data_IF_461552486054
#
_entry.id   IF_461552486054
#
_cell.length_a   1.000
_cell.length_b   1.000
_cell.length_c   1.000
_cell.angle_alpha   90.00
_cell.angle_beta   90.00
_cell.angle_gamma   90.00
#
_symmetry.space_group_name_H-M   'P 1'
#
loop_
_entity.id
_entity.type
_entity.pdbx_description
1 polymer ?
#
# COMPACT_ATOMS: atom_id res chain seq x y z
N UNK A 1 -46.99 -27.82 -26.49
CA UNK A 1 -46.40 -28.06 -27.44
C UNK A 1 -44.90 -27.32 -27.24
N UNK A 2 -44.43 -27.51 -26.45
CA UNK A 2 -42.81 -27.02 -25.88
C UNK A 2 -42.47 -27.11 -27.14
N UNK A 3 -41.32 -25.76 -28.04
CA UNK A 3 -40.23 -25.86 -28.30
C UNK A 3 -39.23 -24.93 -27.18
N UNK A 4 -38.07 -25.78 -27.24
CA UNK A 4 -37.21 -25.14 -25.80
C UNK A 4 -35.89 -24.27 -27.22
N UNK A 5 -35.25 -23.55 -26.73
CA UNK A 5 -34.28 -22.59 -26.90
C UNK A 5 -33.81 -22.35 -25.86
N UNK A 6 -32.58 -23.34 -25.23
CA UNK A 6 -31.58 -22.76 -24.38
C UNK A 6 -30.32 -22.03 -24.78
N UNK A 7 -30.74 -21.02 -24.58
CA UNK A 7 -29.73 -20.14 -24.30
C UNK A 7 -29.31 -19.56 -23.12
N UNK A 8 -27.62 -20.44 -22.91
CA UNK A 8 -27.52 -20.50 -21.55
C UNK A 8 -26.38 -19.57 -21.32
N UNK A 9 -26.17 -18.96 -20.04
CA UNK A 9 -26.02 -17.97 -19.28
C UNK A 9 -24.74 -17.58 -20.03
N UNK A 10 -24.35 -16.29 -20.57
CA UNK A 10 -23.13 -15.39 -21.32
C UNK A 10 -22.20 -15.73 -19.94
N UNK A 11 -21.25 -16.09 -20.53
CA UNK A 11 -19.56 -16.29 -19.13
C UNK A 11 -19.38 -14.52 -19.03
N UNK A 12 -19.41 -13.96 -17.70
CA UNK A 12 -18.85 -12.45 -17.28
C UNK A 12 -17.74 -12.10 -18.36
N UNK A 13 -16.60 -12.70 -18.79
CA UNK A 13 -15.64 -13.07 -20.10
C UNK A 13 -16.41 -12.50 -21.04
N UNK A 14 -17.51 -12.89 -21.64
CA UNK A 14 -18.36 -12.65 -22.82
C UNK A 14 -18.74 -10.80 -22.63
N UNK A 15 -19.62 -11.03 -21.30
CA UNK A 15 -20.23 -9.43 -20.98
C UNK A 15 -18.95 -8.47 -20.60
N UNK A 16 -17.41 -8.28 -20.26
CA UNK A 16 -16.36 -7.93 -20.08
C UNK A 16 -15.69 -7.64 -21.70
N UNK A 17 -15.52 -8.55 -22.63
CA UNK A 17 -15.59 -8.86 -24.00
C UNK A 17 -16.23 -7.67 -24.74
N UNK A 18 -17.32 -7.66 -24.32
CA UNK A 18 -18.59 -6.36 -24.81
C UNK A 18 -18.47 -5.15 -24.63
N UNK A 19 -18.34 -5.35 -23.80
CA UNK A 19 -17.76 -3.78 -23.08
C UNK A 19 -16.59 -2.83 -23.38
N UNK A 20 -15.56 -3.59 -22.94
CA UNK A 20 -14.34 -3.32 -24.17
C UNK A 20 -14.44 -3.38 -25.38
N UNK A 21 -15.23 -4.08 -26.16
CA UNK A 21 -15.15 -3.86 -27.72
C UNK A 21 -16.02 -2.61 -27.93
N UNK A 22 -17.01 -2.43 -27.37
CA UNK A 22 -17.88 -0.50 -27.09
C UNK A 22 -16.99 0.12 -26.57
N UNK A 23 -16.28 0.36 -25.46
CA UNK A 23 -15.35 1.39 -25.48
C UNK A 23 -14.09 1.41 -26.26
N UNK A 24 -13.65 0.60 -26.98
CA UNK A 24 -12.28 0.92 -27.94
C UNK A 24 -13.27 1.53 -29.05
N UNK A 25 -14.61 1.09 -29.83
CA UNK A 25 -15.22 1.79 -30.91
C UNK A 25 -15.74 3.08 -30.64
N UNK A 26 -16.08 3.31 -29.12
CA UNK A 26 -16.02 4.98 -28.95
C UNK A 26 -14.68 5.61 -28.86
N UNK A 27 -13.76 4.93 -29.03
CA UNK A 27 -11.79 5.96 -28.72
C UNK A 27 -11.49 5.83 -30.79
N UNK A 28 -12.28 4.98 -31.32
CA UNK A 28 -11.73 5.09 -32.84
C UNK A 28 -12.75 6.50 -33.26
N UNK A 29 -14.30 6.06 -32.84
CA UNK A 29 -14.77 7.16 -33.31
C UNK A 29 -14.24 8.73 -32.81
N UNK A 30 -14.12 8.82 -31.85
CA UNK A 30 -13.13 9.75 -31.24
C UNK A 30 -11.88 10.38 -31.58
N UNK A 31 -11.36 9.57 -33.02
CA UNK A 31 -10.24 10.02 -33.54
C UNK A 31 -8.97 9.39 -32.29
N UNK A 32 -9.06 9.04 -31.58
CA UNK A 32 -8.01 8.93 -30.65
C UNK A 32 -7.09 7.22 -30.78
N UNK A 33 -7.68 6.60 -31.40
CA UNK A 33 -6.95 5.39 -31.59
C UNK A 33 -6.80 5.58 -33.47
N UNK A 34 -5.85 5.08 -33.90
CA UNK A 34 -5.55 5.48 -35.32
C UNK A 34 -4.62 4.26 -35.61
N UNK A 35 -5.37 3.37 -36.95
CA UNK A 35 -4.69 2.11 -37.32
C UNK A 35 -3.80 2.40 -38.52
N UNK A 36 -2.29 2.75 -38.31
CA UNK A 36 -1.07 1.81 -39.40
C UNK A 36 -1.56 0.80 -39.83
N UNK A 37 -1.81 1.09 -41.20
CA UNK A 37 -1.60 -0.46 -42.06
C UNK A 37 -1.00 -0.73 -43.07
N UNK A 38 0.22 -1.43 -42.18
CA UNK A 38 1.39 -2.20 -42.45
C UNK A 38 1.81 -2.29 -43.95
N UNK A 39 0.94 -1.96 -44.90
CA UNK A 39 1.19 -2.67 -46.52
C UNK A 39 0.80 -1.54 -47.41
N UNK A 40 1.54 -0.47 -47.19
CA UNK A 40 2.19 0.15 -48.32
C UNK A 40 3.01 1.52 -48.20
N UNK A 41 4.15 1.29 -48.59
CA UNK A 41 5.12 2.35 -48.68
C UNK A 41 6.04 2.49 -49.74
N UNK A 42 5.20 3.38 -50.64
CA UNK A 42 5.84 4.12 -51.85
C UNK A 42 6.32 5.38 -51.77
N UNK A 43 7.57 5.69 -51.78
CA UNK A 43 8.40 6.43 -51.20
C UNK A 43 8.48 7.52 -52.60
N UNK A 44 6.91 8.77 -52.27
CA UNK A 44 7.77 9.86 -52.90
C UNK A 44 7.92 11.20 -51.82
N UNK A 45 9.21 11.45 -52.07
CA UNK A 45 10.21 12.61 -51.84
C UNK A 45 9.69 13.91 -52.71
N UNK A 46 8.51 14.77 -51.99
CA UNK A 46 8.76 15.82 -52.33
C UNK A 46 7.34 16.65 -51.22
N UNK A 47 7.83 17.68 -50.28
CA UNK A 47 7.01 18.67 -50.10
C UNK A 47 7.72 19.56 -48.75
N UNK A 48 8.36 20.85 -48.88
CA UNK A 48 8.83 21.73 -47.53
C UNK A 48 8.09 21.70 -46.59
N UNK A 49 8.78 21.33 -45.47
CA UNK A 49 8.90 22.51 -44.16
C UNK A 49 7.73 23.45 -44.19
N UNK A 50 7.50 23.60 -42.88
CA UNK A 50 7.40 24.52 -41.99
C UNK A 50 6.43 23.87 -40.63
N UNK A 51 6.27 24.08 -39.44
CA UNK A 51 5.61 23.83 -38.19
C UNK A 51 5.20 22.76 -37.85
N UNK A 52 6.04 21.76 -38.08
CA UNK A 52 5.86 20.94 -36.24
C UNK A 52 6.49 20.96 -35.13
N UNK A 53 6.31 21.02 -33.88
CA UNK A 53 6.49 21.20 -32.74
C UNK A 53 7.24 19.93 -32.22
N UNK A 54 8.73 19.96 -31.63
CA UNK A 54 9.55 18.63 -31.43
C UNK A 54 9.05 18.09 -29.98
N UNK A 55 7.84 17.86 -29.60
CA UNK A 55 7.24 17.26 -28.49
C UNK A 55 6.48 15.65 -28.77
N UNK A 56 7.04 15.10 -30.10
CA UNK A 56 6.80 13.26 -30.27
C UNK A 56 7.65 12.97 -29.61
N UNK A 57 7.23 12.53 -28.16
CA UNK A 57 8.02 11.33 -27.32
C UNK A 57 6.67 10.26 -27.59
N UNK A 58 6.86 9.05 -28.04
CA UNK A 58 6.16 7.60 -28.43
C UNK A 58 6.14 7.28 -27.22
N UNK A 59 4.93 6.84 -26.37
CA UNK A 59 4.60 5.92 -25.60
C UNK A 59 3.68 4.93 -26.33
N UNK A 60 3.94 3.89 -26.35
CA UNK A 60 3.15 2.73 -26.78
C UNK A 60 1.84 2.51 -25.28
N UNK A 61 1.09 3.13 -25.64
CA UNK A 61 -0.43 2.20 -25.23
C UNK A 61 -1.02 1.28 -25.74
N UNK A 62 -1.03 -0.31 -25.27
CA UNK A 62 -0.89 -1.52 -25.83
C UNK A 62 -2.60 -1.24 -25.40
N UNK A 63 -3.51 -1.24 -26.33
CA UNK A 63 -5.04 -1.49 -26.28
C UNK A 63 -4.87 -2.73 -25.85
N UNK A 64 -5.77 -3.20 -25.46
CA UNK A 64 -6.54 -5.01 -25.11
C UNK A 64 -5.92 -5.74 -26.26
N UNK A 65 -6.61 -4.84 -27.62
CA UNK A 65 -6.41 -5.83 -28.77
C UNK A 65 -4.55 -5.49 -29.61
N UNK A 66 -4.08 -4.91 -28.96
CA UNK A 66 -2.67 -5.13 -28.72
C UNK A 66 -2.00 -5.73 -28.08
N UNK A 67 -2.52 -6.31 -26.88
CA UNK A 67 -2.21 -7.22 -26.03
C UNK A 67 -2.62 -8.38 -26.58
N UNK A 68 -3.40 -9.01 -26.97
CA UNK A 68 -4.28 -9.65 -27.75
C UNK A 68 -4.00 -10.26 -29.15
N UNK A 69 -3.26 -8.98 -29.74
CA UNK A 69 -2.57 -9.38 -30.91
C UNK A 69 -1.12 -9.50 -31.04
N UNK A 70 -0.57 -9.58 -29.95
CA UNK A 70 0.88 -9.46 -29.66
C UNK A 70 1.00 -10.95 -29.16
N UNK A 71 1.38 -11.83 -29.69
CA UNK A 71 2.28 -12.68 -28.49
C UNK A 71 3.18 -12.65 -27.91
N UNK A 72 3.04 -11.60 -27.41
CA UNK A 72 4.06 -11.25 -25.92
C UNK A 72 3.90 -12.14 -25.03
N UNK A 73 4.56 -13.28 -24.79
CA UNK A 73 4.68 -13.99 -23.76
C UNK A 73 5.30 -13.47 -22.76
N UNK A 74 5.99 -12.18 -22.87
CA UNK A 74 6.71 -11.51 -21.66
C UNK A 74 6.70 -10.13 -20.94
N UNK A 75 6.19 -9.77 -20.22
CA UNK A 75 6.07 -8.75 -18.87
C UNK A 75 5.75 -7.34 -19.61
N UNK A 76 4.44 -6.88 -19.54
CA UNK A 76 3.83 -5.70 -19.38
C UNK A 76 4.42 -5.38 -18.35
N UNK A 77 5.67 -4.04 -18.40
CA UNK A 77 5.66 -3.58 -17.47
C UNK A 77 5.07 -2.22 -17.87
N UNK A 78 4.31 -1.65 -16.74
CA UNK A 78 3.98 -0.35 -16.49
C UNK A 78 4.75 0.93 -15.82
N UNK A 79 6.11 1.29 -16.61
CA UNK A 79 6.63 1.97 -16.01
C UNK A 79 6.61 3.61 -16.03
N UNK A 80 6.35 3.96 -14.96
CA UNK A 80 6.12 5.55 -14.35
C UNK A 80 4.71 5.87 -15.02
N UNK A 81 3.49 5.79 -14.50
CA UNK A 81 2.19 6.49 -14.61
C UNK A 81 2.35 7.77 -13.99
N UNK A 82 2.92 8.95 -14.86
CA UNK A 82 2.86 10.02 -14.51
C UNK A 82 0.99 10.74 -13.66
N UNK A 83 0.58 10.98 -12.81
CA UNK A 83 -0.04 12.20 -12.32
C UNK A 83 -1.03 12.71 -13.21
N UNK A 84 -0.28 13.25 -14.41
CA UNK A 84 -1.41 13.86 -15.06
C UNK A 84 -2.07 13.73 -16.49
N UNK A 85 -2.30 12.24 -16.63
CA UNK A 85 -2.87 12.14 -17.36
C UNK A 85 -4.02 11.05 -17.50
N UNK A 86 -5.19 11.35 -16.52
CA UNK A 86 -6.01 10.89 -15.77
C UNK A 86 -7.22 10.08 -17.32
N UNK A 87 -6.52 10.37 -18.86
CA UNK A 87 -7.69 9.84 -19.67
C UNK A 87 -7.49 8.39 -20.25
N UNK A 88 -6.36 7.80 -19.75
CA UNK A 88 -5.77 6.72 -20.13
C UNK A 88 -5.81 5.65 -19.27
N UNK A 89 -6.64 5.45 -17.88
CA UNK A 89 -7.22 4.36 -16.93
C UNK A 89 -8.08 3.54 -17.06
N UNK A 90 -7.70 2.22 -17.19
CA UNK A 90 -8.74 1.49 -16.87
C UNK A 90 -9.70 1.59 -17.20
N UNK A 91 -10.26 2.10 -15.34
CA UNK A 91 -11.15 2.44 -14.92
C UNK A 91 -10.68 4.19 -14.07
N UNK A 92 -12.01 4.93 -14.75
CA UNK A 92 -11.65 6.06 -14.16
C UNK A 92 -12.38 6.33 -12.30
N UNK A 93 -13.65 6.13 -12.41
CA UNK A 93 -14.67 6.04 -11.66
C UNK A 93 -14.80 4.62 -10.87
N UNK A 94 -15.33 4.60 -9.92
CA UNK A 94 -15.75 3.35 -9.01
C UNK A 94 -17.08 3.08 -10.02
N UNK A 95 -17.73 3.88 -10.92
CA UNK A 95 -18.70 3.73 -11.52
C UNK A 95 -18.53 2.83 -12.70
N UNK A 96 -17.37 2.84 -13.51
CA UNK A 96 -17.08 1.61 -13.99
C UNK A 96 -16.43 0.43 -14.11
N UNK A 97 -16.93 0.08 -12.83
CA UNK A 97 -16.94 -1.56 -12.35
C UNK A 97 -18.09 -1.96 -12.01
N UNK A 98 -19.42 -2.45 -12.28
CA UNK A 98 -20.36 -3.43 -11.98
C UNK A 98 -20.62 -3.49 -10.19
N UNK A 99 -20.57 -2.08 -9.74
CA UNK A 99 -20.39 -2.76 -8.33
C UNK A 99 -22.13 -2.29 -7.65
N UNK A 100 -22.27 -3.54 -6.81
CA UNK A 100 -23.63 -3.47 -6.07
C UNK A 100 -23.59 -2.69 -5.42
N UNK A 101 -24.95 -2.43 -5.56
CA UNK A 101 -25.17 -0.59 -4.64
C UNK A 101 -24.82 -1.24 -3.52
N UNK A 102 -24.87 -2.16 -2.49
CA UNK A 102 -24.26 -2.48 -1.04
C UNK A 102 -23.22 -1.63 -1.25
N UNK A 103 -22.47 -2.40 -2.31
CA UNK A 103 -20.52 -1.97 -2.31
C UNK A 103 -20.52 -0.81 -2.35
N UNK A 104 -20.31 0.16 -3.30
CA UNK A 104 -21.27 1.44 -3.59
C UNK A 104 -21.32 2.05 -2.91
N UNK A 105 -22.36 1.91 -1.60
CA UNK A 105 -23.21 2.70 -0.73
C UNK A 105 -21.89 2.32 0.69
N UNK A 106 -21.69 1.45 1.37
CA UNK A 106 -20.55 1.40 2.09
C UNK A 106 -19.38 1.90 1.67
N UNK A 107 -18.84 2.18 0.18
CA UNK A 107 -17.53 2.81 0.11
C UNK A 107 -17.79 4.37 0.12
N UNK A 108 -18.78 4.68 -0.24
CA UNK A 108 -19.47 6.34 -0.20
C UNK A 108 -19.37 6.46 1.88
N UNK A 109 -20.01 6.00 3.06
CA UNK A 109 -20.14 5.55 3.97
C UNK A 109 -18.32 5.76 4.72
N UNK A 110 -17.59 5.21 3.99
CA UNK A 110 -15.77 5.36 4.44
C UNK A 110 -15.29 6.48 3.60
N UNK A 111 -16.03 7.28 3.32
CA UNK A 111 -15.82 8.32 2.29
C UNK A 111 -14.95 8.00 0.98
N UNK A 112 -14.90 7.00 0.54
CA UNK A 112 -14.23 6.31 -0.75
C UNK A 112 -14.44 6.33 -1.93
N UNK A 113 -15.12 8.01 -1.93
CA UNK A 113 -15.64 8.11 -3.57
C UNK A 113 -15.02 8.05 -5.30
N UNK A 114 -13.75 7.94 -5.02
CA UNK A 114 -12.97 7.88 -6.36
C UNK A 114 -11.69 7.09 -5.84
N UNK A 115 -11.53 6.13 -7.22
CA UNK A 115 -10.31 5.06 -7.24
C UNK A 115 -8.81 5.79 -7.35
N UNK A 116 -8.10 5.52 -6.56
CA UNK A 116 -6.42 5.85 -6.67
C UNK A 116 -5.99 5.51 -7.94
N UNK A 117 -4.87 6.03 -8.50
CA UNK A 117 -4.09 5.73 -9.74
C UNK A 117 -3.72 4.31 -9.97
N UNK A 118 -3.64 3.61 -8.73
CA UNK A 118 -2.97 2.46 -8.51
C UNK A 118 -4.07 1.43 -8.76
N UNK A 119 -5.12 2.02 -7.96
CA UNK A 119 -6.49 0.89 -7.98
C UNK A 119 -7.24 0.98 -9.38
N UNK A 120 -7.13 2.40 -9.97
CA UNK A 120 -7.47 2.06 -11.47
C UNK A 120 -6.82 1.56 -12.24
N UNK A 121 -5.23 0.96 -12.25
CA UNK A 121 -4.96 0.13 -12.84
C UNK A 121 -4.52 -1.89 -12.54
N UNK A 122 -4.83 -1.85 -11.23
CA UNK A 122 -5.06 -3.01 -10.34
C UNK A 122 -6.34 -3.78 -10.42
N UNK A 123 -6.91 -2.70 -9.93
CA UNK A 123 -8.42 -3.37 -9.99
C UNK A 123 -9.42 -4.24 -10.81
N UNK A 124 -9.32 -4.03 -12.14
CA UNK A 124 -9.37 -4.51 -13.35
C UNK A 124 -8.75 -5.73 -14.43
N UNK A 125 -7.06 -5.46 -13.71
CA UNK A 125 -6.07 -6.46 -13.82
C UNK A 125 -6.41 -7.84 -12.85
N UNK A 126 -6.69 -7.76 -11.69
CA UNK A 126 -6.89 -8.74 -10.62
C UNK A 126 -8.65 -8.99 -10.76
N UNK A 127 -9.74 -8.51 -11.57
CA UNK A 127 -10.89 -8.74 -11.75
C UNK A 127 -10.74 -9.76 -13.35
N UNK A 128 -9.87 -9.44 -13.99
CA UNK A 128 -9.54 -9.96 -14.96
C UNK A 128 -9.01 -11.30 -15.14
N UNK A 129 -8.68 -11.86 -13.83
CA UNK A 129 -7.85 -13.28 -13.28
C UNK A 129 -6.46 -12.90 -13.92
N UNK A 130 -5.49 -11.74 -14.28
CA UNK A 130 -4.33 -11.84 -14.46
C UNK A 130 -3.73 -12.03 -13.18
N UNK A 131 -1.96 -12.42 -12.96
CA UNK A 131 -1.23 -12.16 -11.75
C UNK A 131 -0.27 -11.38 -12.00
N UNK A 132 -0.81 -10.59 -10.63
CA UNK A 132 -0.06 -8.61 -10.92
C UNK A 132 0.76 -8.66 -9.86
N UNK A 133 1.92 -7.87 -9.92
CA UNK A 133 2.40 -7.11 -9.29
C UNK A 133 2.23 -5.26 -9.28
N UNK A 134 2.34 -5.04 -8.23
CA UNK A 134 1.44 -3.86 -7.48
C UNK A 134 2.86 -2.89 -6.93
N UNK A 135 3.82 -1.72 -7.29
CA UNK A 135 4.22 -0.83 -6.37
C UNK A 135 3.75 0.57 -6.64
N UNK A 136 3.60 0.77 -5.53
CA UNK A 136 3.47 2.39 -5.54
C UNK A 136 3.05 3.07 -4.17
N UNK A 137 4.01 4.15 -3.75
CA UNK A 137 3.92 4.94 -2.70
C UNK A 137 2.81 4.30 -1.37
N UNK A 138 3.37 4.42 -0.03
CA UNK A 138 2.71 4.09 0.91
C UNK A 138 1.16 5.36 0.83
N UNK A 139 0.59 4.88 1.68
CA UNK A 139 -0.69 6.10 1.54
C UNK A 139 -1.91 6.31 0.67
N UNK A 140 -1.58 5.14 -0.85
CA UNK A 140 -1.92 5.64 -1.97
C UNK A 140 -3.37 4.67 -2.18
N UNK A 141 -3.76 3.51 -1.17
CA UNK A 141 -5.22 2.69 -1.36
C UNK A 141 -4.46 1.93 -1.79
N UNK A 142 -3.44 0.77 -1.91
CA UNK A 142 -3.15 -0.26 -2.06
C UNK A 142 -4.19 -1.15 -1.82
N UNK A 143 -4.51 -1.51 -0.23
CA UNK A 143 -5.62 -2.24 0.12
C UNK A 143 -6.70 -2.61 -0.93
N UNK A 144 -7.36 -1.69 -1.60
CA UNK A 144 -8.82 -1.86 -1.95
C UNK A 144 -8.43 -2.49 -3.16
N UNK A 145 -7.06 -2.41 -4.13
CA UNK A 145 -6.45 -2.74 -5.30
C UNK A 145 -7.03 -4.43 -5.24
N UNK A 146 -6.43 -5.07 -3.87
CA UNK A 146 -7.11 -6.86 -4.00
C UNK A 146 -8.65 -6.58 -3.27
N UNK A 147 -8.56 -5.76 -2.49
CA UNK A 147 -9.96 -6.14 -1.20
C UNK A 147 -11.44 -6.27 -2.08
N UNK A 148 -11.26 -5.06 -2.84
CA UNK A 148 -12.57 -4.29 -4.18
C UNK A 148 -12.70 -5.98 -4.56
N UNK A 149 -11.75 -6.58 -5.45
CA UNK A 149 -12.29 -7.69 -6.67
C UNK A 149 -12.64 -8.77 -5.87
N UNK A 150 -11.85 -9.49 -4.63
CA UNK A 150 -12.43 -10.21 -3.67
C UNK A 150 -13.47 -10.25 -2.97
N UNK A 151 -14.13 -8.59 -2.92
CA UNK A 151 -15.64 -8.68 -1.66
C UNK A 151 -16.77 -8.63 -3.15
N UNK A 152 -16.40 -8.26 -4.64
CA UNK A 152 -17.17 -8.57 -5.71
C UNK A 152 -17.86 -9.88 -6.08
N UNK A 153 -16.12 -10.82 -6.16
CA UNK A 153 -16.26 -11.97 -6.53
C UNK A 153 -17.18 -13.11 -5.78
N UNK A 154 -17.04 -12.08 -4.19
CA UNK A 154 -17.43 -13.48 -3.29
C UNK A 154 -19.18 -13.02 -3.32
N UNK A 155 -19.44 -11.91 -3.31
CA UNK A 155 -20.86 -11.57 -3.01
C UNK A 155 -21.67 -12.06 -4.39
N UNK A 156 -21.12 -11.72 -5.26
CA UNK A 156 -21.71 -12.03 -6.79
C UNK A 156 -22.20 -14.01 -7.07
N UNK A 157 -21.30 -14.40 -6.01
CA UNK A 157 -21.24 -16.37 -6.08
C UNK A 157 -20.57 -16.30 -7.43
N UNK A 158 -19.08 -15.96 -7.40
CA UNK A 158 -18.77 -16.02 -8.78
C UNK A 158 -17.91 -17.05 -9.00
N UNK A 159 -18.36 -18.11 -9.93
CA UNK A 159 -17.75 -19.31 -9.99
C UNK A 159 -16.59 -19.64 -9.99
N UNK A 160 -15.45 -18.39 -10.69
CA UNK A 160 -14.23 -18.44 -10.17
C UNK A 160 -13.57 -18.56 -9.08
N UNK A 161 -14.50 -17.70 -8.12
CA UNK A 161 -13.80 -17.65 -6.62
C UNK A 161 -14.24 -19.03 -5.50
N UNK A 162 -13.30 -19.61 -5.32
CA UNK A 162 -12.77 -20.69 -4.41
C UNK A 162 -12.32 -20.45 -3.20
N UNK A 163 -11.87 -18.89 -2.72
CA UNK A 163 -11.71 -18.65 -1.51
C UNK A 163 -10.56 -17.46 -1.53
N UNK A 164 -9.67 -17.33 -0.55
CA UNK A 164 -8.21 -16.30 -0.89
C UNK A 164 -8.06 -16.34 0.62
N UNK A 165 -6.42 -16.16 0.63
CA UNK A 165 -5.75 -16.10 1.30
C UNK A 165 -5.33 -14.86 1.44
N UNK A 166 -4.49 -14.22 2.11
CA UNK A 166 -4.14 -13.08 2.24
C UNK A 166 -2.88 -13.17 3.43
N UNK A 167 -1.80 -12.61 2.76
CA UNK A 167 -0.36 -12.90 3.76
C UNK A 167 -0.03 -11.16 4.12
N UNK A 168 -0.14 -11.50 5.18
CA UNK A 168 0.76 -10.00 5.71
C UNK A 168 2.10 -9.90 7.24
N UNK A 169 2.92 -9.11 6.75
CA UNK A 169 4.22 -9.32 7.60
C UNK A 169 3.89 -8.97 9.14
N UNK A 170 2.46 -8.10 9.15
CA UNK A 170 2.11 -8.29 10.91
C UNK A 170 0.72 -8.72 11.20
N UNK A 171 0.81 -8.36 12.51
CA UNK A 171 -0.81 -8.84 12.83
C UNK A 171 -1.52 -8.09 13.12
N UNK A 172 -0.90 -6.72 13.30
CA UNK A 172 -1.81 -5.52 13.41
C UNK A 172 -2.11 -4.91 12.17
N UNK A 173 -1.60 -4.85 11.28
CA UNK A 173 -2.10 -4.98 9.12
C UNK A 173 -2.82 -6.28 9.32
N UNK A 174 -2.66 -7.47 9.82
CA UNK A 174 -3.81 -8.54 9.44
C UNK A 174 -4.84 -8.05 10.26
N UNK A 175 -4.92 -7.79 11.32
CA UNK A 175 -6.26 -7.36 11.88
C UNK A 175 -6.85 -6.05 11.59
N UNK A 176 -6.08 -4.84 10.73
CA UNK A 176 -6.50 -3.58 9.91
C UNK A 176 -7.66 -3.84 8.89
N UNK A 177 -6.74 -4.93 7.78
CA UNK A 177 -7.94 -5.55 6.60
C UNK A 177 -8.22 -6.22 7.03
N UNK A 178 -8.25 -6.96 7.81
CA UNK A 178 -9.72 -7.63 8.77
C UNK A 178 -11.14 -6.99 8.75
N UNK A 179 -10.71 -5.66 10.03
CA UNK A 179 -11.61 -4.86 10.16
C UNK A 179 -11.96 -4.50 8.50
N UNK A 180 -11.29 -3.89 7.70
CA UNK A 180 -11.68 -3.08 6.58
C UNK A 180 -13.01 -4.47 5.74
N UNK A 181 -12.05 -5.38 5.64
CA UNK A 181 -12.98 -6.56 4.85
C UNK A 181 -14.42 -7.18 5.60
N UNK A 182 -14.21 -7.00 6.69
CA UNK A 182 -15.57 -7.35 7.22
C UNK A 182 -16.70 -6.25 7.29
N UNK A 183 -16.77 -5.31 6.83
CA UNK A 183 -17.81 -4.14 6.64
C UNK A 183 -18.82 -4.80 5.16
N UNK A 184 -17.98 -5.77 4.22
CA UNK A 184 -18.44 -5.68 3.43
C UNK A 184 -18.59 -7.75 3.30
N UNK A 185 -17.69 -8.57 3.93
CA UNK A 185 -17.94 -9.97 3.91
C UNK A 185 -17.13 -10.49 4.94
N UNK A 186 -17.74 -11.92 5.42
CA UNK A 186 -16.99 -12.13 6.57
C UNK A 186 -15.50 -12.78 6.41
N UNK A 187 -15.08 -12.54 6.97
CA UNK A 187 -13.31 -12.95 7.10
C UNK A 187 -12.83 -13.83 8.34
N UNK A 188 -11.86 -14.86 7.87
CA UNK A 188 -11.53 -15.50 9.03
C UNK A 188 -9.52 -14.54 8.90
N UNK A 189 -8.96 -14.75 10.17
CA UNK A 189 -7.71 -14.48 10.76
C UNK A 189 -7.15 -15.04 11.18
N UNK A 190 -5.82 -15.20 10.64
CA UNK A 190 -5.16 -16.17 12.06
C UNK A 190 -3.34 -15.52 12.17
N UNK A 191 -2.98 -14.93 13.42
CA UNK A 191 -1.81 -14.44 13.55
C UNK A 191 -1.21 -15.03 14.60
N UNK A 192 -0.13 -14.61 15.16
CA UNK A 192 0.58 -15.12 16.61
C UNK A 192 0.36 -14.42 18.07
N UNK A 193 0.62 -15.11 18.66
CA UNK A 193 0.40 -14.65 20.06
C UNK A 193 -0.75 -14.10 21.02
N UNK A 194 -2.00 -14.48 20.20
CA UNK A 194 -2.81 -15.01 21.20
C UNK A 194 -2.58 -15.72 22.37
N UNK A 195 -2.53 -15.94 23.20
CA UNK A 195 -2.37 -16.27 24.47
C UNK A 195 -3.68 -16.65 24.76
N UNK A 196 -3.99 -18.05 24.30
CA UNK A 196 -5.47 -18.91 25.25
C UNK A 196 -6.81 -18.25 24.94
N UNK A 197 -7.64 -19.87 24.71
CA UNK A 197 -8.73 -19.67 25.31
C UNK A 197 -10.47 -19.00 24.60
N UNK A 198 -10.54 -18.40 23.52
CA UNK A 198 -11.58 -17.95 22.85
C UNK A 198 -11.71 -18.46 21.56
N UNK A 199 -10.57 -18.91 20.47
CA UNK A 199 -10.84 -19.61 19.83
C UNK A 199 -11.24 -21.51 19.58
N UNK A 200 -11.53 -21.74 20.14
CA UNK A 200 -13.08 -22.85 20.15
C UNK A 200 -14.08 -22.17 19.53
N UNK A 201 -14.10 -21.29 18.41
CA UNK A 201 -14.05 -21.14 17.63
C UNK A 201 -14.66 -22.71 16.50
N UNK A 202 -15.57 -23.39 16.48
CA UNK A 202 -15.45 -24.37 15.41
C UNK A 202 -15.30 -23.59 14.22
N UNK A 203 -14.36 -23.65 13.69
CA UNK A 203 -13.97 -22.75 12.29
C UNK A 203 -14.32 -24.64 12.11
N UNK A 204 -15.48 -24.16 11.26
CA UNK A 204 -15.73 -25.23 9.68
C UNK A 204 -14.88 -24.51 9.30
N UNK A 205 -13.37 -24.80 9.11
CA UNK A 205 -11.91 -24.82 8.16
C UNK A 205 -12.60 -25.64 7.32
N UNK A 206 -12.22 -25.08 5.51
CA UNK A 206 -12.69 -25.56 4.31
C UNK A 206 -14.22 -26.06 4.09
N UNK A 207 -14.89 -24.49 3.88
CA UNK A 207 -16.08 -24.36 3.31
C UNK A 207 -15.59 -23.58 2.17
N UNK A 208 -15.34 -23.99 0.84
CA UNK A 208 -14.87 -23.13 -0.54
C UNK A 208 -15.36 -21.99 -0.52
N UNK A 209 -14.93 -20.70 -0.72
CA UNK A 209 -15.28 -19.36 -0.79
C UNK A 209 -14.98 -18.62 0.40
N UNK A 210 -14.00 -18.84 1.22
CA UNK A 210 -13.50 -18.27 2.28
C UNK A 210 -12.35 -17.08 2.09
N UNK A 211 -12.40 -15.77 3.01
CA UNK A 211 -11.47 -15.36 2.75
C UNK A 211 -10.72 -15.19 4.46
N UNK A 212 -9.11 -15.51 4.35
CA UNK A 212 -8.49 -15.75 5.05
C UNK A 212 -7.32 -14.65 5.21
N UNK A 213 -7.29 -13.57 6.16
CA UNK A 213 -5.96 -12.62 6.15
C UNK A 213 -4.90 -13.23 7.81
N UNK A 214 -3.65 -13.28 7.37
CA UNK A 214 -2.95 -14.23 8.28
C UNK A 214 -1.15 -13.69 7.62
N UNK A 215 -0.41 -13.74 9.40
CA UNK A 215 0.46 -13.74 8.83
C UNK A 215 1.06 -15.28 8.90
N UNK A 216 2.14 -15.12 7.84
CA UNK A 216 2.54 -16.67 7.14
C UNK A 216 3.39 -17.46 7.65
N UNK A 217 3.94 -17.58 9.00
CA UNK A 217 3.76 -18.60 10.20
C UNK A 217 2.78 -19.32 10.78
N UNK A 218 2.21 -18.60 11.33
CA UNK A 218 0.52 -18.44 11.79
C UNK A 218 -0.69 -19.69 10.62
N UNK A 219 -0.40 -18.65 9.56
CA UNK A 219 -1.34 -19.85 8.82
C UNK A 219 -0.74 -21.27 8.23
N UNK A 220 0.75 -21.36 8.52
CA UNK A 220 1.50 -22.79 8.01
C UNK A 220 0.76 -23.77 9.01
N UNK A 221 0.69 -23.20 10.50
CA UNK A 221 0.39 -24.39 11.45
C UNK A 221 -0.72 -24.63 11.21
N UNK A 222 -1.72 -23.89 10.99
CA UNK A 222 -3.69 -24.31 10.55
C UNK A 222 -3.34 -24.92 9.34
N UNK A 223 -2.66 -24.73 8.26
CA UNK A 223 -2.34 -25.47 7.46
C UNK A 223 -2.06 -27.13 7.19
N UNK A 224 -1.19 -27.21 8.24
CA UNK A 224 -0.56 -28.53 8.92
C UNK A 224 -1.55 -29.33 9.64
N UNK A 225 -2.67 -28.70 9.64
CA UNK A 225 -4.06 -29.56 10.76
C UNK A 225 -5.19 -29.48 9.67
N UNK A 226 -5.76 -29.25 8.66
CA UNK A 226 -6.24 -28.71 7.48
C UNK A 226 -6.17 -28.36 6.34
N UNK A 227 -5.88 -28.81 5.19
CA UNK A 227 -4.94 -28.08 3.93
C UNK A 227 -6.14 -27.28 3.06
N UNK A 228 -6.69 -26.54 4.04
CA UNK A 228 -8.03 -25.69 3.11
C UNK A 228 -7.19 -25.10 2.27
N UNK A 229 -5.72 -24.39 1.89
CA UNK A 229 -5.40 -23.65 1.09
C UNK A 229 -5.77 -24.31 -0.35
N UNK A 230 -5.91 -25.51 -0.46
CA UNK A 230 -5.99 -26.38 -1.61
C UNK A 230 -6.90 -25.71 -2.58
N UNK A 231 -8.23 -25.34 -1.79
CA UNK A 231 -9.17 -24.91 -2.46
C UNK A 231 -8.92 -23.61 -2.98
N UNK A 232 -8.70 -22.64 -2.10
CA UNK A 232 -8.13 -21.08 -2.51
C UNK A 232 -7.61 -20.77 -3.65
N UNK A 233 -8.66 -20.34 -4.47
CA UNK A 233 -8.27 -19.88 -5.95
C UNK A 233 -7.21 -18.06 -5.71
N UNK A 234 -7.20 -17.38 -5.02
CA UNK A 234 -6.18 -16.07 -4.95
C UNK A 234 -5.56 -16.59 -3.95
N UNK A 235 -4.07 -15.90 -3.94
CA UNK A 235 -2.95 -15.87 -2.78
C UNK A 235 -2.33 -14.10 -3.01
N UNK A 236 -2.62 -13.28 -2.08
CA UNK A 236 -2.40 -12.02 -2.10
C UNK A 236 -1.05 -11.97 -1.30
N UNK A 237 -0.46 -10.99 -1.26
CA UNK A 237 0.88 -10.46 -0.52
C UNK A 237 0.64 -9.04 -0.67
N UNK A 238 0.56 -8.69 0.67
CA UNK A 238 0.31 -7.43 0.96
C UNK A 238 1.54 -6.83 1.88
N UNK A 239 2.18 -5.96 1.33
CA UNK A 239 3.75 -5.19 2.32
C UNK A 239 4.59 -6.62 1.69
N UNK A 240 5.13 -6.67 0.44
CA UNK A 240 5.52 -7.54 0.03
C UNK A 240 7.16 -7.58 0.30
N UNK A 241 7.41 -6.13 0.06
CA UNK A 241 8.69 -5.62 0.35
C UNK A 241 9.49 -6.06 2.03
N UNK A 242 8.16 -5.90 2.81
CA UNK A 242 8.67 -6.75 3.86
C UNK A 242 8.48 -8.06 4.35
N UNK A 243 8.10 -8.89 3.64
CA UNK A 243 8.20 -10.79 3.73
C UNK A 243 9.03 -10.97 3.14
N UNK A 244 10.29 -10.26 2.83
CA UNK A 244 11.99 -10.91 2.23
C UNK A 244 12.72 -11.54 3.01
N UNK A 245 12.50 -11.72 4.36
CA UNK A 245 13.71 -12.27 5.13
C UNK A 245 13.56 -13.75 4.92
N UNK A 246 14.25 -14.72 5.26
CA UNK A 246 14.55 -16.19 4.36
C UNK A 246 13.26 -17.05 5.55
N UNK A 247 13.10 -16.94 6.70
CA UNK A 247 12.06 -16.96 6.96
C UNK A 247 10.46 -16.97 6.43
N UNK A 248 10.28 -15.86 6.05
CA UNK A 248 8.73 -15.49 5.34
C UNK A 248 9.06 -16.44 3.89
N UNK A 249 9.54 -15.95 3.29
CA UNK A 249 10.07 -16.94 2.10
C UNK A 249 10.11 -17.94 2.22
N UNK A 250 10.67 -18.75 2.80
CA UNK A 250 10.43 -20.34 2.82
C UNK A 250 9.07 -20.73 3.33
N UNK A 251 8.42 -19.72 4.45
CA UNK A 251 6.93 -20.09 4.82
C UNK A 251 5.94 -19.90 3.47
N UNK A 252 6.42 -18.74 2.82
CA UNK A 252 5.26 -18.47 1.39
C UNK A 252 5.35 -19.22 0.88
N UNK A 253 6.82 -19.93 0.44
CA UNK A 253 6.78 -20.94 -0.66
C UNK A 253 6.01 -22.36 -0.38
N UNK A 254 6.44 -22.42 1.16
CA UNK A 254 5.09 -23.79 1.42
C UNK A 254 3.85 -23.54 1.43
N UNK A 255 3.00 -22.32 1.93
CA UNK A 255 1.84 -22.15 1.38
C UNK A 255 1.57 -22.23 0.30
N UNK A 256 2.51 -21.59 -1.17
CA UNK A 256 2.10 -21.82 -2.14
C UNK A 256 1.89 -22.87 -2.87
N UNK A 257 2.84 -24.22 -2.33
CA UNK A 257 3.00 -25.81 -3.02
C UNK A 257 1.75 -26.27 -2.15
N UNK A 258 1.15 -25.87 -1.11
CA UNK A 258 -0.14 -26.02 -1.17
C UNK A 258 -1.70 -26.02 -1.17
N UNK A 259 -1.16 -24.79 -2.34
CA UNK A 259 -2.06 -24.34 -3.56
C UNK A 259 -2.55 -24.83 -4.65
N UNK A 260 -3.42 -25.56 -5.17
CA UNK A 260 -3.26 -25.83 -6.42
C UNK A 260 -3.09 -24.78 -7.81
N UNK A 261 -3.45 -23.99 -7.87
CA UNK A 261 -2.91 -22.56 -8.87
C UNK A 261 -3.94 -21.10 -8.59
N UNK A 262 -3.33 -21.05 -7.77
CA UNK A 262 -3.74 -19.23 -7.38
C UNK A 262 -3.30 -18.24 -7.96
N UNK A 263 -4.43 -17.36 -8.38
CA UNK A 263 -4.19 -16.23 -9.07
C UNK A 263 -3.19 -15.46 -8.20
N UNK A 264 -2.22 -14.39 -8.32
CA UNK A 264 -1.89 -13.76 -7.39
C UNK A 264 -1.89 -12.57 -7.37
N UNK A 265 -1.42 -11.62 -6.28
CA UNK A 265 -1.57 -10.36 -6.44
C UNK A 265 -0.71 -9.81 -5.52
N UNK A 266 0.95 -9.33 -5.85
CA UNK A 266 1.50 -8.93 -5.05
C UNK A 266 1.30 -7.42 -4.98
N UNK A 267 1.73 -6.84 -3.69
CA UNK A 267 2.21 -5.34 -3.58
C UNK A 267 3.03 -5.15 -2.50
N UNK A 268 3.82 -3.91 -2.84
CA UNK A 268 4.97 -3.89 -1.91
C UNK A 268 4.92 -1.94 -2.18
N UNK A 269 5.27 -1.77 -1.19
CA UNK A 269 5.83 0.41 -1.20
C UNK A 269 7.03 0.38 -1.82
N UNK A 270 8.19 -0.16 -1.90
CA UNK A 270 9.18 -0.22 -2.27
C UNK A 270 10.06 -0.93 -3.38
N UNK A 271 11.06 -0.75 -3.90
CA UNK A 271 11.82 -1.87 -4.92
C UNK A 271 12.12 -2.76 -4.11
N UNK A 272 11.02 -3.79 -4.65
CA UNK A 272 11.09 -5.43 -3.95
C UNK A 272 12.15 -5.95 -5.02
N UNK A 273 13.00 -6.90 -4.63
CA UNK A 273 13.63 -7.62 -5.00
C UNK A 273 12.51 -9.38 -5.29
N UNK A 274 12.29 -9.02 -6.31
CA UNK A 274 11.16 -10.16 -6.32
C UNK A 274 12.08 -11.50 -6.85
N UNK A 275 13.23 -11.53 -7.55
CA UNK A 275 14.15 -12.42 -6.85
C UNK A 275 13.83 -13.60 -6.21
N UNK A 276 13.51 -13.31 -5.00
CA UNK A 276 13.46 -13.90 -3.92
C UNK A 276 12.19 -15.16 -4.23
N UNK A 277 11.30 -14.44 -4.74
CA UNK A 277 9.80 -15.13 -4.55
C UNK A 277 9.36 -15.54 -6.24
N UNK A 278 10.54 -14.93 -7.18
CA UNK A 278 9.90 -15.56 -8.32
C UNK A 278 10.23 -16.93 -8.77
N UNK A 279 10.63 -17.79 -7.42
CA UNK A 279 10.67 -19.47 -7.92
C UNK A 279 9.85 -19.86 -7.94
N UNK A 280 8.74 -19.37 -6.95
CA UNK A 280 7.38 -19.77 -6.88
C UNK A 280 6.01 -19.59 -7.29
N UNK A 281 6.19 -17.66 -7.72
CA UNK A 281 5.12 -16.52 -8.07
C UNK A 281 5.23 -16.33 -9.26
N UNK A 282 4.28 -16.77 -9.92
CA UNK A 282 3.95 -16.12 -11.27
C UNK A 282 3.44 -14.44 -11.19
N UNK A 283 4.25 -13.83 -12.16
CA UNK A 283 3.49 -12.37 -12.20
C UNK A 283 3.57 -12.36 -13.83
N UNK A 284 2.59 -11.87 -14.28
CA UNK A 284 2.24 -11.67 -15.66
C UNK A 284 2.02 -10.33 -16.16
N UNK A 285 1.57 -9.36 -14.99
CA UNK A 285 1.73 -8.12 -15.33
C UNK A 285 2.32 -7.11 -13.96
N UNK A 286 3.01 -5.92 -14.45
CA UNK A 286 3.57 -5.41 -13.58
C UNK A 286 3.07 -3.75 -13.34
N UNK A 287 2.36 -3.43 -12.79
CA UNK A 287 2.08 -2.17 -12.01
C UNK A 287 3.08 -1.00 -11.57
N UNK A 288 3.82 -0.08 -11.93
CA UNK A 288 4.29 0.72 -10.83
C UNK A 288 3.40 2.71 -11.19
N UNK A 289 3.30 3.39 -10.35
CA UNK A 289 2.81 4.46 -9.66
C UNK A 289 3.76 5.13 -9.36
N UNK A 290 4.27 5.92 -9.97
CA UNK A 290 5.54 6.84 -9.24
C UNK A 290 6.60 7.02 -9.52
N UNK A 291 7.78 7.57 -9.33
CA UNK A 291 9.37 7.12 -9.71
C UNK A 291 9.91 6.03 -8.44
N UNK A 292 10.74 4.82 -9.14
CA UNK A 292 11.00 4.01 -8.13
C UNK A 292 11.97 4.40 -7.00
N UNK A 293 11.45 3.96 -5.93
CA UNK A 293 11.98 4.88 -4.60
C UNK A 293 12.35 6.57 -4.66
N UNK A 294 10.86 6.84 -5.11
CA UNK A 294 10.42 8.33 -4.46
C UNK A 294 9.98 8.07 -3.30
N UNK A 295 10.17 9.35 -2.27
CA UNK A 295 9.20 9.70 -0.77
C UNK A 295 7.81 10.20 -1.51
N UNK A 296 6.79 9.67 -0.61
CA UNK A 296 5.58 10.42 -1.31
C UNK A 296 5.70 12.04 -1.18
N UNK A 297 5.31 12.61 -2.40
CA UNK A 297 5.43 13.93 -2.76
C UNK A 297 4.40 15.01 -1.83
N UNK A 298 3.76 14.29 -1.21
CA UNK A 298 2.84 14.96 -0.29
C UNK A 298 3.43 15.02 0.85
N UNK A 299 4.52 14.86 1.39
CA UNK A 299 5.29 14.64 2.47
C UNK A 299 6.44 15.85 2.17
N UNK A 300 6.55 16.86 3.23
CA UNK A 300 7.08 17.63 3.41
C UNK A 300 7.93 17.36 4.04
N UNK A 301 9.56 17.11 3.69
CA UNK A 301 11.11 16.33 4.54
C UNK A 301 12.11 17.34 4.84
N UNK A 302 12.15 17.19 6.19
CA UNK A 302 12.97 18.16 6.67
C UNK A 302 14.10 17.57 7.68
N UNK A 303 15.84 17.56 7.10
CA UNK A 303 16.43 16.82 7.36
C UNK A 303 17.05 17.82 8.77
N UNK A 304 17.73 17.52 9.38
CA UNK A 304 18.43 18.45 10.45
C UNK A 304 19.05 17.49 11.35
N UNK A 305 20.61 18.55 11.41
CA UNK A 305 22.10 18.35 11.97
C UNK A 305 21.36 18.89 13.33
N UNK A 306 21.50 18.30 14.80
CA UNK A 306 21.27 18.80 15.74
C UNK A 306 22.18 18.31 16.33
N UNK A 307 22.92 19.38 17.50
CA UNK A 307 23.62 18.76 18.78
C UNK A 307 22.75 18.03 20.26
N UNK A 308 21.40 18.61 20.59
CA UNK A 308 20.60 17.60 21.04
C UNK A 308 18.99 17.09 20.66
N UNK A 309 18.98 16.34 19.97
CA UNK A 309 17.67 15.82 19.53
C UNK A 309 16.78 15.76 20.45
N UNK A 310 16.53 15.72 21.75
CA UNK A 310 15.59 15.96 22.85
C UNK A 310 15.36 17.48 23.00
N UNK A 311 16.20 18.50 22.61
CA UNK A 311 15.98 20.11 22.99
C UNK A 311 15.49 20.20 21.53
N UNK A 312 15.50 19.89 20.72
CA UNK A 312 14.90 20.27 19.53
C UNK A 312 13.80 19.43 19.33
N UNK A 313 13.60 18.43 19.85
CA UNK A 313 12.17 17.51 19.41
C UNK A 313 10.92 18.69 20.60
N UNK A 314 11.61 18.94 21.75
CA UNK A 314 10.11 20.38 22.67
C UNK A 314 9.81 21.40 21.80
N UNK A 315 10.80 21.71 21.08
CA UNK A 315 10.61 23.15 20.21
C UNK A 315 9.39 22.31 18.88
N UNK A 316 9.46 21.43 18.36
CA UNK A 316 8.78 20.84 17.05
C UNK A 316 7.51 20.64 16.98
N UNK A 317 7.62 19.71 18.37
CA UNK A 317 6.38 18.74 18.31
C UNK A 317 4.98 18.93 18.61
N UNK A 318 4.27 18.52 17.40
CA UNK A 318 3.02 18.94 17.93
C UNK A 318 1.62 17.64 18.40
N UNK A 319 0.47 18.09 18.57
CA UNK A 319 -0.39 17.25 18.11
C UNK A 319 -0.43 16.11 17.29
N UNK A 320 -0.80 14.69 17.86
CA UNK A 320 -0.92 13.83 16.64
C UNK A 320 0.27 13.55 16.12
N UNK A 321 1.25 13.52 16.27
CA UNK A 321 2.83 12.82 15.83
C UNK A 321 3.53 12.02 16.29
N UNK A 322 4.04 10.91 15.58
CA UNK A 322 4.24 9.76 15.72
C UNK A 322 6.13 9.59 15.50
N UNK A 323 6.32 9.56 16.58
CA UNK A 323 7.69 9.67 16.48
C UNK A 323 8.58 8.21 16.67
N UNK A 324 9.66 8.16 16.02
CA UNK A 324 10.16 6.94 15.84
C UNK A 324 11.48 6.88 15.73
N UNK A 325 12.03 5.53 16.96
CA UNK A 325 13.39 5.25 17.61
C UNK A 325 13.61 4.09 16.91
N UNK A 326 15.00 3.54 17.27
CA UNK A 326 15.43 2.14 17.05
C UNK A 326 15.44 1.02 17.53
N UNK A 327 15.10 1.59 19.28
CA UNK A 327 15.40 0.51 20.34
C UNK A 327 13.78 0.64 21.08
N UNK A 328 13.46 -0.44 22.02
CA UNK A 328 12.25 -0.85 22.65
C UNK A 328 12.56 0.21 23.77
N UNK A 329 13.67 0.17 24.50
CA UNK A 329 14.26 0.56 25.29
C UNK A 329 14.22 2.33 25.26
N UNK A 330 14.93 3.13 24.06
CA UNK A 330 14.54 4.21 23.76
C UNK A 330 13.28 4.47 23.49
N UNK A 331 12.62 3.91 23.40
CA UNK A 331 10.69 4.31 23.07
C UNK A 331 10.21 4.73 24.44
N UNK A 332 10.72 3.88 25.31
CA UNK A 332 10.45 3.62 26.96
C UNK A 332 10.77 4.87 27.84
N UNK A 333 12.17 5.30 27.81
CA UNK A 333 13.05 6.09 27.93
C UNK A 333 13.07 7.55 27.45
N UNK A 334 12.12 8.14 26.06
CA UNK A 334 12.05 9.07 25.11
C UNK A 334 10.38 9.12 25.90
N UNK A 335 9.39 8.01 26.14
CA UNK A 335 8.37 8.40 26.41
C UNK A 335 8.19 9.02 27.86
N UNK A 336 9.12 8.34 28.83
CA UNK A 336 9.09 8.92 30.20
C UNK A 336 9.27 10.64 29.96
N UNK A 337 10.83 10.25 29.31
CA UNK A 337 11.17 12.20 29.55
C UNK A 337 10.30 13.16 28.89
N UNK A 338 9.29 12.53 27.90
CA UNK A 338 8.44 13.67 27.40
C UNK A 338 7.37 13.23 28.18
N UNK A 339 7.04 12.57 28.71
CA UNK A 339 5.57 13.16 29.97
C UNK A 339 6.25 13.86 31.13
N UNK A 340 7.23 13.75 31.72
CA UNK A 340 8.12 14.76 32.43
C UNK A 340 7.72 15.93 31.87
N UNK A 341 8.45 16.35 31.23
CA UNK A 341 8.81 17.36 30.03
C UNK A 341 6.95 18.39 30.22
N UNK A 342 6.39 17.64 29.79
CA UNK A 342 4.63 17.97 29.98
C UNK A 342 4.09 18.57 31.26
N UNK A 343 4.32 17.70 31.81
CA UNK A 343 4.10 17.29 33.31
C UNK A 343 4.49 18.66 33.95
N UNK A 344 5.80 18.61 33.89
CA UNK A 344 6.96 20.13 34.50
C UNK A 344 5.83 21.24 33.87
N UNK A 345 6.18 21.47 32.33
CA UNK A 345 5.46 22.90 31.50
C UNK A 345 3.60 22.91 32.27
N UNK A 346 3.00 21.95 32.70
CA UNK A 346 1.53 22.05 33.19
C UNK A 346 1.74 22.57 35.06
N UNK A 347 3.09 22.44 35.57
CA UNK A 347 3.10 22.97 36.93
C UNK A 347 3.54 24.84 36.88
N UNK A 348 4.69 24.91 35.97
CA UNK A 348 4.57 26.39 36.09
C UNK A 348 3.78 27.36 35.41
N UNK A 349 2.59 27.02 35.42
CA UNK A 349 1.39 27.99 35.10
C UNK A 349 1.75 29.13 34.43
N UNK A 350 1.87 28.73 33.39
CA UNK A 350 1.96 30.00 31.92
C UNK A 350 0.49 30.04 32.00
N UNK A 351 -0.76 30.90 32.02
CA UNK A 351 -1.92 31.21 31.47
C UNK A 351 -1.45 31.62 30.22
N UNK A 352 -0.96 30.71 29.68
CA UNK A 352 -0.67 31.01 28.32
C UNK A 352 -2.05 31.04 26.86
N UNK A 353 -2.67 31.50 26.49
CA UNK A 353 -3.64 31.46 25.51
C UNK A 353 -3.12 31.25 24.24
N UNK A 354 -1.67 31.18 23.76
CA UNK A 354 -0.60 30.60 22.88
C UNK A 354 -1.30 29.64 22.30
N UNK A 355 -0.87 29.50 21.10
CA UNK A 355 -1.63 28.40 20.11
C UNK A 355 -0.68 27.20 20.85
N UNK A 356 0.29 26.87 21.55
CA UNK A 356 0.87 25.84 21.92
C UNK A 356 0.11 25.20 23.40
N UNK A 357 -0.97 25.85 23.81
CA UNK A 357 -1.57 25.39 25.48
C UNK A 357 -1.91 23.86 25.15
N UNK A 358 -1.65 22.96 24.27
CA UNK A 358 -1.89 21.59 24.09
C UNK A 358 -0.78 21.12 24.79
N UNK A 359 0.80 21.94 24.41
CA UNK A 359 1.46 21.09 25.35
C UNK A 359 1.59 21.10 26.80
N UNK A 360 0.90 21.78 27.65
CA UNK A 360 0.85 21.16 28.78
C UNK A 360 0.01 20.13 29.03
N UNK A 361 -1.31 19.51 28.65
CA UNK A 361 -1.66 18.54 28.29
C UNK A 361 -1.34 16.75 27.80
N UNK A 362 -0.33 17.30 27.07
CA UNK A 362 0.13 16.26 26.01
C UNK A 362 -0.21 14.65 26.24
N UNK A 363 -0.77 13.92 26.29
CA UNK A 363 -0.98 12.33 26.43
C UNK A 363 -0.14 11.64 25.23
N UNK A 364 1.35 11.07 26.21
CA UNK A 364 2.26 10.39 24.95
C UNK A 364 2.45 9.00 25.84
N UNK A 365 2.48 7.94 24.80
CA UNK A 365 2.87 6.86 24.86
C UNK A 365 3.96 6.05 23.74
N UNK A 366 4.54 4.77 24.40
CA UNK A 366 5.15 3.95 23.36
C UNK A 366 4.33 2.92 22.68
N UNK A 367 4.71 2.48 22.11
CA UNK A 367 4.11 1.12 21.27
C UNK A 367 5.68 0.24 20.57
N UNK A 368 5.88 -0.53 21.15
CA UNK A 368 7.09 -1.46 20.74
C UNK A 368 6.60 -3.14 21.19
N UNK A 369 7.48 -3.85 20.34
CA UNK A 369 7.10 -5.42 20.86
C UNK A 369 7.22 -6.08 22.03
N UNK A 370 7.69 -5.28 22.82
CA UNK A 370 8.02 -5.52 25.01
C UNK A 370 6.62 -5.51 25.12
N UNK A 371 5.47 -4.77 24.57
CA UNK A 371 4.26 -4.80 25.16
C UNK A 371 3.25 -5.74 24.97
N UNK A 372 2.13 -6.28 26.12
CA UNK A 372 1.62 -7.30 25.55
C UNK A 372 0.25 -6.42 24.91
N UNK A 373 0.15 -7.77 23.78
CA UNK A 373 -0.98 -7.41 22.67
C UNK A 373 -2.12 -6.68 23.31
N UNK A 374 -2.56 -6.74 24.41
CA UNK A 374 -3.88 -6.09 24.67
C UNK A 374 -3.68 -4.71 24.90
N UNK A 375 -2.52 -3.93 25.55
CA UNK A 375 -1.95 -2.64 25.46
C UNK A 375 -1.70 -2.43 24.18
N UNK A 376 -1.08 -2.88 23.33
CA UNK A 376 -0.65 -2.66 22.21
C UNK A 376 -1.82 -1.92 21.48
N UNK A 377 -2.83 -3.24 21.02
CA UNK A 377 -4.41 -3.02 20.94
C UNK A 377 -5.05 -1.38 21.51
N UNK A 378 -5.15 -1.33 22.83
CA UNK A 378 -5.77 -0.34 23.08
C UNK A 378 -4.64 1.16 23.27
N UNK A 379 -3.67 0.88 23.12
CA UNK A 379 -2.33 2.23 22.75
C UNK A 379 -3.36 2.81 21.11
N UNK A 380 -3.26 2.02 20.19
CA UNK A 380 -3.36 1.96 18.58
C UNK A 380 -4.88 2.62 18.60
N UNK A 381 -5.66 2.27 19.43
CA UNK A 381 -6.84 2.38 19.49
C UNK A 381 -6.95 4.38 20.08
N UNK A 382 -6.67 4.49 20.82
CA UNK A 382 -6.62 5.51 21.64
C UNK A 382 -5.77 6.83 21.27
N UNK A 383 -4.81 6.31 19.82
CA UNK A 383 -4.21 7.31 19.13
C UNK A 383 -4.74 7.80 18.09
N UNK A 384 -5.84 6.25 17.66
CA UNK A 384 -6.91 6.91 16.36
C UNK A 384 -7.40 8.04 17.13
N UNK A 385 -8.14 7.75 18.06
CA UNK A 385 -9.04 9.01 18.53
C UNK A 385 -8.76 9.83 18.80
N UNK A 386 -7.15 10.27 19.34
CA UNK A 386 -6.74 11.49 19.44
C UNK A 386 -6.92 11.49 21.08
N UNK A 387 -6.64 10.62 22.01
CA UNK A 387 -6.64 10.39 23.46
C UNK A 387 -5.38 10.47 23.12
N UNK A 388 -4.69 9.62 22.41
CA UNK A 388 -2.93 10.01 22.68
C UNK A 388 -2.88 10.84 21.52
N UNK A 389 -1.95 12.08 21.65
CA UNK A 389 -1.80 12.85 20.55
C UNK A 389 0.02 12.48 20.57
N UNK A 390 1.02 11.86 21.00
CA UNK A 390 1.94 11.76 20.70
C UNK A 390 2.49 10.12 21.18
N UNK A 391 2.56 9.32 19.88
CA UNK A 391 3.30 7.91 20.06
C UNK A 391 4.73 7.78 19.18
N UNK A 392 4.96 7.15 20.33
CA UNK A 392 7.02 6.32 19.88
C UNK A 392 7.02 5.36 20.03
N UNK A 393 7.21 4.66 18.71
CA UNK A 393 7.08 3.72 18.43
C UNK A 393 8.53 3.16 17.35
N UNK A 394 9.04 1.38 17.64
CA UNK A 394 9.75 1.01 16.85
C UNK A 394 9.42 0.83 15.28
N UNK A 395 10.06 0.99 14.32
CA UNK A 395 9.61 0.60 13.09
C UNK A 395 9.21 -0.72 12.40
N UNK A 396 9.39 -1.94 13.01
CA UNK A 396 8.47 -2.87 12.97
C UNK A 396 7.18 -2.49 13.52
N UNK A 397 6.62 -2.08 14.26
CA UNK A 397 5.69 -2.23 14.86
C UNK A 397 4.64 -0.66 14.42
N UNK A 398 5.28 -0.07 13.22
CA UNK A 398 4.34 0.86 12.78
C UNK A 398 3.92 0.97 11.40
N UNK A 399 4.47 -0.65 10.52
CA UNK A 399 4.28 -0.75 9.57
C UNK A 399 2.94 -1.47 9.55
N UNK A 400 2.30 -0.98 7.76
CA UNK A 400 0.96 -1.68 7.60
C UNK A 400 0.04 -0.53 8.30
N UNK A 401 0.34 0.15 9.87
CA UNK A 401 -0.57 0.82 10.33
C UNK A 401 -1.25 1.73 9.65
N UNK A 402 -2.78 1.92 9.87
CA UNK A 402 -3.31 3.02 9.62
C UNK A 402 -3.44 4.44 10.72
N UNK A 403 -2.44 4.92 10.89
CA UNK A 403 -2.24 5.73 11.75
C UNK A 403 -2.77 7.65 11.27
N UNK A 404 -3.62 8.31 12.02
CA UNK A 404 -4.47 9.46 11.76
C UNK A 404 -2.90 10.40 12.50
N UNK A 405 -1.88 10.82 11.50
CA UNK A 405 -0.76 11.45 11.81
C UNK A 405 -0.68 12.41 11.10
N UNK A 406 -0.49 13.37 11.65
CA UNK A 406 -0.34 15.02 11.06
C UNK A 406 1.44 15.64 10.90
N UNK A 407 2.30 14.93 11.96
CA UNK A 407 3.63 15.02 11.52
C UNK A 407 4.79 13.51 12.03
N UNK A 408 5.24 13.39 11.38
CA UNK A 408 5.95 12.50 11.57
C UNK A 408 7.67 12.26 12.16
N UNK A 409 8.31 12.13 13.27
CA UNK A 409 9.67 12.45 13.63
C UNK A 409 10.17 10.97 13.60
N UNK A 410 11.21 11.45 12.60
CA UNK A 410 12.45 10.05 12.80
C UNK A 410 13.09 10.96 14.18
N UNK A 411 13.37 10.38 15.19
CA UNK A 411 14.19 10.71 16.77
C UNK A 411 15.54 10.13 16.35
N UNK A 412 15.17 8.53 15.86
CA UNK A 412 16.67 7.98 15.50
C UNK A 412 16.87 7.84 13.80
N UNK A 413 17.55 8.38 13.26
CA UNK A 413 17.87 7.98 11.72
C UNK A 413 17.31 6.57 11.32
N UNK A 414 16.49 6.37 10.46
CA UNK A 414 16.50 4.81 10.24
C UNK A 414 17.55 4.29 9.10
N UNK A 415 17.85 2.72 9.45
CA UNK A 415 19.54 2.38 8.91
C UNK A 415 19.03 1.99 7.40
N UNK A 416 17.64 2.33 6.69
CA UNK A 416 17.57 1.19 5.06
C UNK A 416 16.96 2.62 4.51
N UNK A 417 16.76 2.91 3.52
CA UNK A 417 16.15 3.79 2.56
C UNK A 417 14.24 3.08 2.66
N UNK A 418 14.07 1.38 2.85
CA UNK A 418 13.17 1.46 3.04
C UNK A 418 12.29 1.93 4.10
N UNK A 419 13.10 1.46 4.98
CA UNK A 419 12.84 2.26 6.46
C UNK A 419 12.20 3.23 6.31
N UNK A 420 13.59 3.96 5.92
CA UNK A 420 12.90 5.67 5.73
C UNK A 420 11.48 5.94 4.57
N UNK A 421 11.07 5.23 3.64
CA UNK A 421 10.21 5.42 2.98
C UNK A 421 8.74 5.27 3.86
N UNK A 422 8.98 3.76 4.77
CA UNK A 422 8.11 3.75 5.67
C UNK A 422 7.38 3.90 6.44
N UNK A 423 8.22 4.68 7.42
CA UNK A 423 8.14 5.67 8.36
C UNK A 423 7.92 7.48 7.87
N UNK A 424 8.19 8.00 6.46
CA UNK A 424 7.73 9.14 6.67
C UNK A 424 6.37 8.98 6.21
N UNK A 425 5.91 7.78 5.76
CA UNK A 425 4.46 7.66 4.63
C UNK A 425 3.60 6.84 5.43
N UNK A 426 3.52 7.66 6.42
CA UNK A 426 3.03 7.63 8.03
C UNK A 426 1.87 8.42 7.70
N UNK A 427 2.45 9.58 7.39
CA UNK A 427 1.72 11.30 7.22
C UNK A 427 1.59 11.19 5.34
N UNK A 428 1.45 12.52 4.87
CA UNK A 428 0.81 12.73 3.75
C UNK A 428 0.24 11.69 2.64
N UNK A 429 -0.67 11.20 3.48
CA UNK A 429 -1.85 10.19 3.34
C UNK A 429 -2.78 10.68 2.19
N UNK A 430 -3.26 9.83 1.17
CA UNK A 430 -4.42 10.36 0.45
C UNK A 430 -5.65 9.95 1.52
N UNK A 431 -6.25 10.82 2.14
CA UNK A 431 -7.85 10.64 2.72
C UNK A 431 -9.09 11.46 2.07
N UNK A 432 -10.13 10.17 1.60
CA UNK A 432 -11.04 10.19 0.64
C UNK A 432 -10.82 10.83 -1.23
N UNK A 433 -9.88 10.47 -1.19
CA UNK A 433 -9.62 11.12 -3.06
C UNK A 433 -8.77 11.91 -2.72
N UNK A 434 -9.03 12.92 -1.52
CA UNK A 434 -7.96 14.31 -1.33
C UNK A 434 -6.29 13.91 -0.82
N UNK A 435 -5.47 14.45 -1.39
CA UNK A 435 -3.70 14.16 -0.56
C UNK A 435 -4.47 15.62 0.53
N UNK A 436 -3.49 14.44 1.54
CA UNK A 436 -3.21 15.65 2.57
C UNK A 436 -1.89 15.66 2.86
N UNK A 437 -1.00 16.78 3.07
CA UNK A 437 -0.05 17.36 3.05
C UNK A 437 0.28 17.12 4.42
N UNK A 438 1.65 16.56 4.73
CA UNK A 438 2.31 15.69 5.93
C UNK A 438 3.78 16.43 5.73
N UNK A 439 4.24 16.78 7.37
CA UNK A 439 5.63 16.87 7.22
C UNK A 439 6.37 15.90 8.25
N UNK A 440 7.80 15.72 7.64
CA UNK A 440 8.53 14.42 8.26
C UNK A 440 9.81 14.67 8.48
N UNK A 441 10.25 14.67 9.69
CA UNK A 441 11.39 15.41 10.41
C UNK A 441 12.23 14.46 10.72
N UNK A 442 13.41 14.55 10.11
CA UNK A 442 14.31 13.37 10.61
C UNK A 442 16.36 14.29 10.98
N UNK A 443 16.06 13.72 12.48
CA UNK A 443 16.88 14.38 12.90
C UNK A 443 18.47 13.07 13.30
N UNK A 444 18.98 13.88 13.02
CA UNK A 444 20.80 13.27 12.76
C UNK A 444 21.28 14.53 14.12
N UNK A 445 22.47 13.05 14.15
CA UNK A 445 23.60 14.00 15.33
C UNK A 445 25.29 13.27 14.24
N UNK A 446 26.35 14.04 14.41
CA UNK A 446 27.43 13.63 13.96
C UNK A 446 28.00 12.45 14.30
N UNK A 447 27.16 11.41 15.19
CA UNK A 447 27.72 9.70 14.91
C UNK A 447 26.70 9.33 14.08
N UNK A 448 25.53 9.91 13.74
CA UNK A 448 24.80 9.11 12.17
C UNK A 448 25.32 9.02 11.02
N UNK A 449 26.44 9.72 10.69
CA UNK A 449 27.36 9.28 9.28
C UNK A 449 26.97 8.16 8.35
N UNK A 450 26.96 7.07 8.97
CA UNK A 450 26.58 5.97 8.01
C UNK A 450 25.49 5.60 7.79
N UNK A 451 24.65 6.38 8.58
CA UNK A 451 22.95 6.14 8.37
C UNK A 451 22.93 7.30 6.74
N UNK A 452 23.34 8.24 7.53
CA UNK A 452 23.24 9.66 6.21
C UNK A 452 23.90 8.48 5.19
N UNK A 453 25.05 8.39 4.91
CA UNK A 453 25.59 7.65 3.66
C UNK A 453 24.59 6.90 2.96
N UNK A 454 24.01 5.90 3.82
CA UNK A 454 22.79 5.11 3.42
C UNK A 454 21.65 6.35 2.67
N UNK A 455 21.07 6.86 3.16
CA UNK A 455 20.60 8.03 2.87
C UNK A 455 20.11 8.96 2.11
N UNK A 456 21.71 9.71 1.68
CA UNK A 456 21.88 10.95 0.78
C UNK A 456 21.83 10.64 -0.12
N UNK A 457 22.15 9.77 -1.05
CA UNK A 457 21.40 9.87 -2.55
C UNK A 457 19.87 9.97 -3.23
N UNK A 458 19.47 9.19 -1.92
CA UNK A 458 17.77 9.00 -1.91
C UNK A 458 17.07 10.50 -1.80
N UNK A 459 18.09 11.51 -1.18
CA UNK A 459 17.87 12.60 -0.70
C UNK A 459 17.45 13.62 -1.62
N UNK A 460 18.39 13.60 -2.51
CA UNK A 460 18.94 13.90 -3.52
C UNK A 460 17.97 14.01 -4.31
N UNK A 461 18.01 12.33 -5.14
CA UNK A 461 17.14 12.34 -6.25
C UNK A 461 15.36 12.38 -5.84
N UNK A 462 15.29 13.09 -4.77
CA UNK A 462 14.22 12.72 -3.75
C UNK A 462 13.75 14.67 -3.80
N UNK A 463 14.80 15.42 -4.37
CA UNK A 463 14.93 16.86 -4.25
C UNK A 463 14.75 17.42 -2.57
N UNK A 464 15.18 16.39 -1.82
CA UNK A 464 15.29 17.42 -0.34
C UNK A 464 16.56 18.35 -0.17
N UNK A 465 16.12 19.31 0.06
CA UNK A 465 16.91 20.05 0.51
C UNK A 465 17.91 19.72 1.82
N UNK A 466 19.45 19.51 2.00
CA UNK A 466 20.32 19.34 2.66
C UNK A 466 21.01 20.53 3.45
N UNK A 467 21.48 20.84 4.84
CA UNK A 467 21.65 22.03 4.71
C UNK A 467 23.70 21.36 5.17
N UNK A 468 24.50 22.48 4.92
CA UNK A 468 25.75 22.29 4.54
C UNK A 468 26.08 21.79 5.10
N UNK A 469 25.70 21.62 6.60
CA UNK A 469 26.63 21.33 7.72
C UNK A 469 26.48 19.09 7.68
N UNK A 470 25.57 19.63 7.20
CA UNK A 470 25.00 17.57 6.51
C UNK A 470 26.07 17.14 5.50
N UNK A 471 26.02 18.06 4.46
CA UNK A 471 27.17 17.79 3.29
C UNK A 471 28.52 17.65 3.97
N UNK A 472 29.36 18.96 4.87
CA UNK A 472 30.06 18.59 5.53
C UNK A 472 30.31 17.00 6.38
N UNK A 473 29.68 16.55 7.47
CA UNK A 473 29.24 15.43 7.65
C UNK A 473 29.71 14.36 6.73
N UNK A 474 29.45 14.32 5.75
CA UNK A 474 29.95 13.64 4.62
C UNK A 474 31.36 13.74 3.64
N UNK A 475 31.95 14.56 3.93
CA UNK A 475 33.03 15.31 3.69
C UNK A 475 34.35 15.09 4.41
N UNK A 476 34.03 14.81 5.70
CA UNK A 476 34.79 14.81 6.82
C UNK A 476 34.95 12.54 6.59
#
# INVERSE_FOLDING_TARGET
MWLCVRRGPLRMKDSFDAFYDEVERRLREEGRIVTEDKHNVQVDNTCNIQNMDHSKFFVRTYSLADVRASRIVNKIILESVCMQRVENFLLKSFADVRLSLCIYNKLREMNINQPTPIQMQMIPLVLGGYNVFGQSMTGTGKTLCFALPLIMMKLEANHSFNGAIILVPTRELCLQIKAFLEHFVSVKSAFGGTVHKTEKARCNVGMSGEIYVATPGKLLQLLEKNNFARECSHLILDEADKMTSPEFVRNIKTIVEKMKRPQFCVLAATCFDSYRLKSFIRIDVNVFIGNKNAANEYVTQIIKLVDDKFAFLKEIVGQNVLIFVNSKDRADELTLKLRNFFKTECRTGSNDTSPYSWKMSAKVESLHAGKEQIDRNKIIEQFNSGSIEILICTSLLSRGIDFKVDCVINYDCPHTIDDYIHRIGRTGRMRYGTPRHGVAYTLLEKTDKTNVLCLYKFWIDSNVRLDENILNLLNE
#
